data_IF_606564025046
#
_entry.id   IF_606564025046
#
_cell.length_a   1.000
_cell.length_b   1.000
_cell.length_c   1.000
_cell.angle_alpha   90.00
_cell.angle_beta   90.00
_cell.angle_gamma   90.00
#
_symmetry.space_group_name_H-M   'P 1'
#
loop_
_entity.id
_entity.type
_entity.pdbx_description
1 polymer ?
#
# COMPACT_ATOMS: atom_id res chain seq x y z
N UNK A 1 -26.20 47.90 -18.26
CA UNK A 1 -25.25 46.73 -17.20
C UNK A 1 -24.19 46.06 -17.87
N UNK A 2 -22.99 46.78 -16.72
CA UNK A 2 -21.40 46.17 -17.17
C UNK A 2 -21.21 45.17 -16.03
N UNK A 3 -22.34 44.25 -16.17
CA UNK A 3 -21.05 42.87 -15.60
C UNK A 3 -19.66 42.66 -16.55
N UNK A 4 -18.51 43.96 -16.20
CA UNK A 4 -17.17 43.97 -17.20
C UNK A 4 -15.98 43.27 -16.43
N UNK A 5 -15.67 42.20 -16.64
CA UNK A 5 -14.32 41.76 -16.51
C UNK A 5 -13.66 41.44 -15.04
N UNK A 6 -14.27 42.19 -13.97
CA UNK A 6 -13.52 41.79 -12.39
C UNK A 6 -14.37 40.76 -11.84
N UNK A 7 -15.79 40.43 -12.88
CA UNK A 7 -17.09 39.31 -12.17
C UNK A 7 -15.87 38.04 -13.10
N UNK A 8 -15.45 37.88 -13.81
CA UNK A 8 -14.97 36.54 -14.29
C UNK A 8 -13.78 36.23 -13.64
N UNK A 9 -13.10 36.94 -13.25
CA UNK A 9 -11.75 36.81 -12.79
C UNK A 9 -12.37 35.84 -11.53
N UNK A 10 -12.90 36.16 -10.36
CA UNK A 10 -13.57 36.05 -8.83
C UNK A 10 -14.37 34.56 -9.45
N UNK A 11 -15.12 34.49 -10.51
CA UNK A 11 -16.06 33.48 -11.38
C UNK A 11 -14.96 32.46 -11.53
N UNK A 12 -13.65 32.48 -12.19
CA UNK A 12 -12.78 31.54 -12.33
C UNK A 12 -12.08 31.05 -10.66
N UNK A 13 -12.01 31.81 -10.39
CA UNK A 13 -10.84 31.59 -9.06
C UNK A 13 -11.83 30.54 -8.56
N UNK A 14 -13.38 30.81 -8.42
CA UNK A 14 -14.49 30.45 -7.37
C UNK A 14 -14.17 28.46 -8.00
N UNK A 15 -14.17 28.84 -9.16
CA UNK A 15 -14.69 27.19 -10.20
C UNK A 15 -13.23 26.50 -9.75
N UNK A 16 -12.15 27.29 -9.72
CA UNK A 16 -10.61 26.30 -9.22
C UNK A 16 -10.54 25.96 -8.15
N UNK A 17 -11.18 26.45 -7.22
CA UNK A 17 -11.34 26.05 -5.97
C UNK A 17 -12.69 25.03 -5.32
N UNK A 18 -13.34 24.94 -6.29
CA UNK A 18 -14.72 23.75 -6.04
C UNK A 18 -13.77 22.82 -6.84
N UNK A 19 -13.05 22.95 -8.32
CA UNK A 19 -12.39 22.12 -8.86
C UNK A 19 -11.26 21.46 -7.94
N UNK A 20 -11.07 22.12 -6.69
CA UNK A 20 -9.54 21.47 -6.09
C UNK A 20 -10.18 20.81 -5.12
N UNK A 21 -11.57 21.38 -4.49
CA UNK A 21 -12.31 20.71 -3.18
C UNK A 21 -12.84 19.10 -3.92
N UNK A 22 -13.08 19.12 -5.24
CA UNK A 22 -13.55 17.77 -5.81
C UNK A 22 -12.55 16.94 -6.02
N UNK A 23 -11.63 16.92 -6.18
CA UNK A 23 -10.20 16.52 -6.88
C UNK A 23 -10.07 15.84 -5.18
N UNK A 24 -9.66 16.69 -3.80
CA UNK A 24 -9.53 16.42 -2.73
C UNK A 24 -10.31 15.25 -2.63
N UNK A 25 -11.54 15.70 -2.85
CA UNK A 25 -12.63 14.47 -2.06
C UNK A 25 -13.15 13.20 -3.29
N UNK A 26 -12.53 13.60 -4.50
CA UNK A 26 -12.49 12.32 -5.26
C UNK A 26 -11.32 11.21 -4.71
N UNK A 27 -10.21 11.88 -4.68
CA UNK A 27 -9.10 10.82 -4.07
C UNK A 27 -8.89 10.36 -2.61
N UNK A 28 -9.49 9.40 -3.00
CA UNK A 28 -9.45 8.41 -1.81
C UNK A 28 -8.22 8.22 -1.42
N UNK A 29 -7.93 8.71 -0.68
CA UNK A 29 -6.69 7.67 0.01
C UNK A 29 -6.47 6.33 0.57
N UNK A 30 -6.55 5.60 -0.43
CA UNK A 30 -6.60 4.02 -0.01
C UNK A 30 -5.37 3.95 0.74
N UNK A 31 -6.23 4.01 2.35
CA UNK A 31 -4.94 3.54 3.12
C UNK A 31 -4.61 2.31 2.98
N UNK A 32 -3.86 1.55 2.78
CA UNK A 32 -2.48 0.76 2.42
C UNK A 32 -3.08 -0.40 3.73
N UNK A 33 -3.64 -1.32 3.38
CA UNK A 33 -3.45 -2.52 4.84
C UNK A 33 -2.43 -3.04 4.95
N UNK A 34 -2.55 -3.20 5.90
CA UNK A 34 -1.13 -3.89 6.35
C UNK A 34 -1.25 -5.47 6.72
N UNK A 35 -1.04 -6.78 6.62
CA UNK A 35 -0.87 -7.89 7.75
C UNK A 35 0.89 -8.42 7.55
N UNK A 36 0.70 -9.27 7.98
CA UNK A 36 2.19 -9.76 8.86
C UNK A 36 1.77 -11.95 8.21
N UNK A 37 2.64 -12.43 7.32
CA UNK A 37 2.78 -13.60 6.96
C UNK A 37 3.79 -14.36 8.19
N UNK A 38 3.31 -15.41 8.87
CA UNK A 38 3.78 -15.79 9.46
C UNK A 38 5.21 -16.46 8.82
N UNK A 39 6.33 -17.00 8.87
CA UNK A 39 7.43 -17.99 8.95
C UNK A 39 7.01 -19.36 9.13
N UNK A 40 7.11 -20.50 8.31
CA UNK A 40 7.27 -21.25 9.28
C UNK A 40 8.51 -22.04 9.46
N UNK A 41 9.35 -21.86 10.12
CA UNK A 41 10.79 -22.15 10.61
C UNK A 41 10.70 -22.88 11.32
N UNK A 42 12.06 -24.24 11.64
CA UNK A 42 12.27 -24.97 12.42
C UNK A 42 13.27 -25.53 12.41
N UNK A 43 14.30 -26.03 13.03
CA UNK A 43 15.46 -26.80 13.40
C UNK A 43 15.77 -27.87 12.69
N UNK A 44 17.01 -28.01 11.37
CA UNK A 44 16.83 -28.55 10.17
C UNK A 44 18.59 -28.44 10.00
N UNK A 45 19.37 -29.90 10.77
CA UNK A 45 20.43 -30.12 10.96
C UNK A 45 21.49 -29.19 11.33
N UNK A 46 21.33 -28.69 12.63
CA UNK A 46 22.33 -27.38 13.11
C UNK A 46 22.26 -26.18 12.34
N UNK A 47 21.26 -25.49 11.57
CA UNK A 47 20.08 -24.60 10.57
C UNK A 47 19.18 -24.63 10.82
N UNK A 48 18.55 -23.20 10.62
CA UNK A 48 17.47 -22.86 10.66
C UNK A 48 16.63 -23.09 9.26
N UNK A 49 15.61 -24.48 8.97
CA UNK A 49 15.02 -23.85 7.79
C UNK A 49 13.99 -22.78 7.60
N UNK A 50 13.49 -22.07 6.73
CA UNK A 50 12.47 -20.86 6.81
C UNK A 50 11.66 -21.44 5.51
N UNK A 51 10.49 -21.61 5.64
CA UNK A 51 9.40 -21.36 4.33
C UNK A 51 9.76 -19.98 3.54
N UNK A 52 10.05 -18.78 4.16
CA UNK A 52 9.99 -17.83 3.23
C UNK A 52 11.65 -17.46 3.59
N UNK A 53 12.50 -18.36 3.12
CA UNK A 53 13.94 -16.84 3.33
C UNK A 53 14.52 -16.42 2.60
N UNK A 54 13.75 -15.91 1.60
CA UNK A 54 14.38 -14.95 0.69
C UNK A 54 12.51 -13.68 0.32
N UNK A 55 13.13 -12.54 0.40
CA UNK A 55 12.21 -11.34 -0.02
C UNK A 55 11.03 -11.37 -1.29
N UNK A 56 11.53 -12.32 -2.17
CA UNK A 56 11.22 -12.86 -3.76
C UNK A 56 9.89 -13.93 -2.99
N UNK A 57 10.47 -14.87 -2.25
CA UNK A 57 9.27 -15.55 -1.72
C UNK A 57 8.07 -14.99 -0.43
N UNK A 58 8.54 -14.18 -0.09
CA UNK A 58 7.63 -12.95 0.54
C UNK A 58 6.58 -12.42 -0.25
N UNK A 59 7.28 -11.80 -1.50
CA UNK A 59 6.73 -11.31 -2.39
C UNK A 59 5.68 -11.82 -2.94
N UNK A 60 5.97 -13.37 -3.31
CA UNK A 60 4.82 -14.25 -4.38
C UNK A 60 3.87 -14.19 -3.05
N UNK A 61 4.47 -14.29 -1.79
CA UNK A 61 2.49 -15.09 -0.89
C UNK A 61 2.08 -13.68 -0.64
N UNK A 62 2.69 -12.35 -0.37
CA UNK A 62 2.20 -10.99 -0.44
C UNK A 62 1.25 -11.31 -1.53
N UNK A 63 1.41 -11.40 -2.77
CA UNK A 63 0.76 -10.96 -3.65
C UNK A 63 -0.49 -11.62 -4.03
N UNK A 64 -0.10 -13.23 -3.57
CA UNK A 64 -1.23 -13.86 -3.70
C UNK A 64 -2.00 -13.90 -2.18
N UNK A 65 -2.00 -13.53 -1.47
CA UNK A 65 -2.64 -13.47 0.00
C UNK A 65 -3.46 -11.99 -0.38
N UNK A 66 -2.97 -10.77 -0.75
CA UNK A 66 -3.64 -9.64 -1.82
C UNK A 66 -4.75 -9.71 -2.47
N UNK A 67 -4.82 -10.98 -3.17
CA UNK A 67 -5.37 -10.98 -4.20
C UNK A 67 -6.58 -11.88 -3.79
N UNK A 68 -6.47 -12.79 -2.95
CA UNK A 68 -7.70 -13.45 -2.21
C UNK A 68 -8.37 -12.66 -1.14
N UNK A 69 -7.57 -11.17 -0.54
CA UNK A 69 -8.18 -10.62 0.08
C UNK A 69 -9.00 -9.40 -1.14
N UNK A 70 -9.04 -9.63 -2.58
CA UNK A 70 -9.40 -8.91 -3.41
C UNK A 70 -8.85 -7.05 -3.44
N UNK A 71 -7.70 -6.85 -2.67
CA UNK A 71 -6.92 -6.00 -3.07
C UNK A 71 -5.92 -5.91 -3.92
N UNK A 72 -5.01 -4.87 -4.32
CA UNK A 72 -4.12 -4.68 -5.22
C UNK A 72 -2.62 -5.11 -3.94
N UNK A 73 -1.57 -5.68 -4.68
CA UNK A 73 -0.53 -5.65 -4.01
C UNK A 73 0.28 -4.27 -4.27
N UNK A 74 0.88 -4.00 -3.02
CA UNK A 74 1.63 -2.19 -3.18
C UNK A 74 2.93 -2.87 -3.26
N UNK A 75 3.70 -3.10 -1.72
CA UNK A 75 4.81 -3.72 -1.43
C UNK A 75 4.79 -4.47 0.03
N UNK A 76 6.25 -4.89 -0.09
CA UNK A 76 6.76 -5.80 1.05
C UNK A 76 7.65 -5.43 2.07
N UNK A 77 7.35 -5.48 3.37
CA UNK A 77 9.07 -5.40 4.36
C UNK A 77 9.40 -6.85 4.27
N UNK A 78 10.33 -7.32 4.18
CA UNK A 78 11.08 -8.48 4.44
C UNK A 78 12.28 -8.42 5.76
N UNK A 79 11.93 -8.84 6.86
CA UNK A 79 13.06 -8.84 7.98
C UNK A 79 13.14 -10.23 8.11
N UNK A 80 14.76 -10.42 7.93
CA UNK A 80 15.47 -11.71 8.52
C UNK A 80 15.80 -11.42 9.91
N UNK A 81 15.58 -12.87 10.19
CA UNK A 81 16.06 -12.94 11.70
C UNK A 81 17.31 -14.31 11.34
N UNK A 82 18.18 -13.75 11.88
CA UNK A 82 19.53 -15.17 11.65
C UNK A 82 19.33 -15.93 13.25
N UNK A 83 18.95 -15.61 14.65
CA UNK A 83 18.45 -16.91 15.40
C UNK A 83 17.00 -17.53 15.59
N UNK A 84 15.50 -17.41 14.64
CA UNK A 84 14.66 -17.23 14.80
C UNK A 84 13.41 -17.24 13.18
N UNK A 85 12.30 -17.28 12.94
CA UNK A 85 11.92 -17.28 11.72
C UNK A 85 11.78 -15.76 11.21
N UNK A 86 11.97 -15.56 9.83
CA UNK A 86 11.99 -14.54 9.04
C UNK A 86 10.65 -13.97 9.18
N UNK A 87 10.18 -12.51 9.25
CA UNK A 87 9.18 -12.20 9.37
C UNK A 87 9.01 -11.27 8.07
N UNK A 88 7.65 -11.08 7.57
CA UNK A 88 6.93 -10.93 6.48
C UNK A 88 5.78 -10.06 6.21
N UNK A 89 5.82 -9.01 6.17
CA UNK A 89 4.92 -7.77 6.18
C UNK A 89 4.34 -7.54 4.85
N UNK A 90 3.25 -7.95 4.61
CA UNK A 90 2.42 -7.22 3.31
C UNK A 90 1.71 -6.20 3.32
N UNK A 91 1.77 -5.48 2.15
CA UNK A 91 1.06 -4.15 2.24
C UNK A 91 0.28 -4.01 1.09
N UNK A 92 -1.44 -3.93 0.78
CA UNK A 92 -2.39 -3.91 -0.04
C UNK A 92 -3.21 -2.62 -0.09
N UNK A 93 -3.71 -2.62 -1.44
CA UNK A 93 -4.55 -0.87 -1.65
C UNK A 93 -5.73 -1.68 -2.54
#
# INVERSE_FOLDING_TARGET
MNFKIKDYKSAIIMILLIILVIVILINPFKKEVSFELKDSCGPIMNMISHSIGTESACMIKCKSQCEVKELKFSRVEFNINLQGCNNCTCFCK
#
